data_IF_103347914114
#
_entry.id   IF_103347914114
#
_cell.length_a   1.000
_cell.length_b   1.000
_cell.length_c   1.000
_cell.angle_alpha   90.00
_cell.angle_beta   90.00
_cell.angle_gamma   90.00
#
_symmetry.space_group_name_H-M   'P 1'
#
loop_
_entity.id
_entity.type
_entity.pdbx_description
1 polymer ?
#
# COMPACT_ATOMS: atom_id res chain seq x y z
N UNK A 1 -51.30 5.84 -40.78
CA UNK A 1 -49.75 5.22 -41.18
C UNK A 1 -49.58 4.82 -40.01
N UNK A 2 -49.75 3.82 -39.32
CA UNK A 2 -48.81 2.46 -40.16
C UNK A 2 -47.31 2.45 -39.79
N UNK A 3 -46.63 2.05 -39.37
CA UNK A 3 -46.65 0.62 -38.75
C UNK A 3 -45.19 0.43 -37.78
N UNK A 4 -45.16 -0.41 -36.29
CA UNK A 4 -44.67 -1.19 -36.62
C UNK A 4 -43.18 -1.78 -36.29
N UNK A 5 -42.39 -2.34 -35.89
CA UNK A 5 -42.77 -2.83 -34.39
C UNK A 5 -41.73 -3.40 -33.50
N UNK A 6 -41.67 -3.33 -32.10
CA UNK A 6 -40.84 -4.59 -31.44
C UNK A 6 -39.18 -4.32 -31.52
N UNK A 7 -38.56 -4.77 -30.09
CA UNK A 7 -39.18 -5.80 -28.90
C UNK A 7 -39.01 -5.14 -27.53
N UNK A 8 -40.15 -4.84 -27.02
CA UNK A 8 -40.64 -4.59 -25.24
C UNK A 8 -41.20 -6.30 -25.25
N UNK A 9 -40.11 -7.78 -25.26
CA UNK A 9 -40.24 -8.91 -24.29
C UNK A 9 -39.02 -9.49 -23.87
N UNK A 10 -38.99 -9.30 -22.69
CA UNK A 10 -38.09 -10.25 -21.91
C UNK A 10 -37.68 -9.75 -20.24
N UNK A 11 -38.88 -8.86 -19.52
CA UNK A 11 -38.96 -8.23 -18.83
C UNK A 11 -39.64 -8.36 -17.62
N UNK A 12 -39.93 -10.11 -17.53
CA UNK A 12 -40.44 -10.83 -16.33
C UNK A 12 -40.07 -11.87 -16.43
N UNK A 13 -40.04 -12.38 -15.23
CA UNK A 13 -39.98 -13.86 -14.62
C UNK A 13 -38.20 -13.89 -14.33
N UNK A 14 -37.60 -13.83 -13.00
CA UNK A 14 -38.39 -14.40 -11.90
C UNK A 14 -37.98 -13.40 -10.89
N UNK A 15 -38.91 -12.38 -9.78
CA UNK A 15 -38.68 -12.39 -8.50
C UNK A 15 -39.40 -13.05 -7.70
N UNK A 16 -39.00 -14.34 -7.20
CA UNK A 16 -38.70 -14.67 -5.88
C UNK A 16 -37.80 -14.67 -5.24
N UNK A 17 -37.45 -14.72 -3.90
CA UNK A 17 -36.38 -14.78 -2.91
C UNK A 17 -35.14 -14.18 -2.57
N UNK A 18 -35.44 -13.03 -2.12
CA UNK A 18 -34.52 -12.54 -1.52
C UNK A 18 -34.68 -11.00 -0.67
N UNK A 19 -35.03 -10.59 0.19
CA UNK A 19 -35.38 -8.90 0.89
C UNK A 19 -33.83 -9.02 0.46
N UNK A 20 -33.05 -7.73 -0.49
CA UNK A 20 -31.72 -7.86 -0.77
C UNK A 20 -31.75 -6.08 -1.01
N UNK A 21 -31.18 -5.27 -0.39
CA UNK A 21 -31.08 -4.23 -0.17
C UNK A 21 -30.33 -3.54 -1.38
N UNK A 22 -30.38 -2.55 -1.95
CA UNK A 22 -28.92 -2.32 -2.83
C UNK A 22 -27.99 -1.62 -2.34
N UNK A 23 -26.63 -2.70 -3.38
CA UNK A 23 -25.35 -1.85 -2.85
C UNK A 23 -24.86 -0.58 -2.61
N UNK A 24 -25.82 0.31 -3.17
CA UNK A 24 -25.46 1.79 -2.95
C UNK A 24 -26.71 2.67 -1.90
N UNK A 25 -27.62 1.56 -1.49
CA UNK A 25 -28.21 2.17 -0.32
C UNK A 25 -27.29 1.67 0.82
N UNK A 26 -26.94 0.25 0.99
CA UNK A 26 -25.78 0.29 1.98
C UNK A 26 -24.98 0.94 2.35
N UNK A 27 -24.27 1.42 0.82
CA UNK A 27 -23.05 2.34 1.37
C UNK A 27 -23.10 4.00 1.84
N UNK A 28 -24.55 4.21 1.69
CA UNK A 28 -25.26 5.30 2.08
C UNK A 28 -25.24 5.11 3.44
N UNK A 29 -25.85 4.33 3.87
CA UNK A 29 -26.01 3.78 5.37
C UNK A 29 -24.53 3.49 6.25
N UNK A 30 -23.43 2.58 5.77
CA UNK A 30 -22.76 2.48 5.89
C UNK A 30 -22.01 4.23 6.35
N UNK A 31 -22.18 5.26 5.55
CA UNK A 31 -21.19 6.59 5.36
C UNK A 31 -22.19 7.06 6.80
N UNK A 32 -23.33 6.81 7.04
CA UNK A 32 -24.35 7.47 8.45
C UNK A 32 -23.92 6.89 9.06
N UNK A 33 -23.33 5.43 9.34
CA UNK A 33 -22.82 4.60 10.98
C UNK A 33 -21.71 5.17 11.11
N UNK A 34 -20.83 5.32 10.15
CA UNK A 34 -19.11 5.79 10.02
C UNK A 34 -19.29 7.48 10.47
N UNK A 35 -20.56 8.28 9.76
CA UNK A 35 -20.64 9.87 11.13
C UNK A 35 -21.31 10.05 11.63
N UNK A 36 -22.42 8.54 12.48
CA UNK A 36 -22.98 9.43 13.71
C UNK A 36 -22.00 9.33 14.76
N UNK A 37 -21.89 10.41 15.37
CA UNK A 37 -21.12 10.86 17.09
C UNK A 37 -22.27 10.10 18.18
N UNK A 38 -21.43 10.29 19.31
CA UNK A 38 -22.10 9.11 20.10
C UNK A 38 -23.35 9.57 20.73
N UNK A 39 -24.13 10.23 20.32
CA UNK A 39 -25.52 10.65 20.71
C UNK A 39 -26.24 10.54 19.50
N UNK A 40 -26.10 9.35 18.31
CA UNK A 40 -26.73 8.98 17.18
C UNK A 40 -27.45 7.48 18.00
N UNK A 41 -28.76 7.67 17.66
CA UNK A 41 -29.21 6.69 17.85
C UNK A 41 -28.65 5.00 17.39
N UNK A 42 -28.40 3.84 17.86
CA UNK A 42 -27.75 3.00 17.70
C UNK A 42 -28.40 2.27 16.15
N UNK A 43 -27.91 2.44 14.65
CA UNK A 43 -28.26 1.98 13.44
C UNK A 43 -27.96 0.51 13.08
N UNK A 44 -28.33 -0.14 14.11
CA UNK A 44 -27.59 -1.64 14.30
C UNK A 44 -29.64 -2.26 14.39
N UNK A 45 -30.40 -0.80 15.09
CA UNK A 45 -32.00 -1.37 14.69
C UNK A 45 -32.59 -1.26 13.27
N UNK A 46 -31.56 -0.59 12.40
CA UNK A 46 -33.07 -0.77 10.93
C UNK A 46 -31.78 -1.86 10.00
N UNK A 47 -31.26 -2.34 10.31
CA UNK A 47 -30.45 -3.86 9.37
C UNK A 47 -31.91 -5.15 9.64
N UNK A 48 -32.12 -5.54 8.49
CA UNK A 48 -32.59 -6.87 7.80
C UNK A 48 -32.18 -7.95 8.43
N UNK A 49 -33.16 -8.16 9.97
CA UNK A 49 -32.73 -9.34 10.46
C UNK A 49 -32.48 -10.84 9.49
N UNK A 50 -31.50 -11.02 9.70
CA UNK A 50 -31.09 -12.45 9.01
C UNK A 50 -31.33 -13.74 9.93
N UNK A 51 -32.14 -14.72 9.52
CA UNK A 51 -32.37 -15.67 10.31
C UNK A 51 -31.33 -15.93 11.08
N UNK A 52 -31.02 -16.40 12.48
CA UNK A 52 -30.03 -16.82 13.57
C UNK A 52 -29.55 -18.14 12.52
N UNK A 53 -28.64 -18.12 12.18
CA UNK A 53 -27.56 -19.28 11.95
C UNK A 53 -26.97 -20.58 12.55
N UNK A 54 -27.67 -21.72 12.50
CA UNK A 54 -27.36 -22.58 13.86
C UNK A 54 -26.12 -22.91 14.20
N UNK A 55 -25.22 -22.72 13.35
CA UNK A 55 -23.63 -22.90 13.81
C UNK A 55 -23.36 -21.69 13.97
N UNK A 56 -23.32 -20.72 13.53
CA UNK A 56 -22.86 -19.54 14.70
C UNK A 56 -23.32 -19.49 15.57
N UNK A 57 -24.57 -19.70 16.02
CA UNK A 57 -24.93 -19.56 17.34
C UNK A 57 -24.32 -20.48 18.40
N UNK A 58 -24.10 -21.40 17.81
CA UNK A 58 -23.21 -22.71 18.58
C UNK A 58 -21.59 -22.56 18.73
N UNK A 59 -21.27 -21.54 17.64
CA UNK A 59 -19.73 -20.88 18.14
C UNK A 59 -19.87 -19.71 18.51
N UNK A 60 -21.18 -19.01 19.37
CA UNK A 60 -21.11 -17.88 20.27
C UNK A 60 -19.93 -17.76 21.46
N UNK A 61 -19.53 -19.19 22.06
CA UNK A 61 -18.31 -18.41 23.28
C UNK A 61 -16.97 -18.50 22.06
N UNK A 62 -16.76 -18.99 20.83
CA UNK A 62 -15.57 -18.17 19.79
C UNK A 62 -15.68 -16.73 19.40
N UNK A 63 -16.66 -16.64 18.83
CA UNK A 63 -17.01 -15.52 18.18
C UNK A 63 -16.94 -13.97 18.64
N UNK A 64 -17.77 -14.23 20.20
CA UNK A 64 -17.49 -13.10 21.14
C UNK A 64 -16.32 -12.54 21.41
N UNK A 65 -15.69 -13.63 21.28
CA UNK A 65 -13.96 -13.13 22.14
C UNK A 65 -13.07 -12.93 20.52
N UNK A 66 -13.86 -13.08 19.35
CA UNK A 66 -12.74 -13.03 18.25
C UNK A 66 -13.57 -11.45 17.77
N UNK A 67 -14.41 -11.23 18.06
CA UNK A 67 -15.36 -10.42 17.37
C UNK A 67 -15.53 -8.62 18.45
N UNK A 68 -14.60 -7.87 18.47
CA UNK A 68 -14.20 -7.19 19.83
C UNK A 68 -15.41 -5.69 20.18
N UNK A 69 -16.73 -6.17 19.31
CA UNK A 69 -18.18 -5.23 19.13
C UNK A 69 -19.21 -6.12 19.62
N UNK A 70 -20.49 -5.19 20.14
CA UNK A 70 -21.42 -5.87 20.63
C UNK A 70 -22.12 -7.20 20.50
N UNK A 71 -21.98 -7.30 18.62
CA UNK A 71 -22.49 -8.69 18.24
C UNK A 71 -21.87 -8.94 17.10
N UNK A 72 -21.87 -10.32 16.73
CA UNK A 72 -21.02 -10.47 15.71
C UNK A 72 -22.09 -11.06 14.21
N UNK A 73 -21.20 -10.42 13.07
CA UNK A 73 -21.53 -10.52 11.80
C UNK A 73 -22.80 -11.59 11.96
N UNK A 74 -24.09 -11.19 11.11
CA UNK A 74 -24.96 -12.36 10.45
C UNK A 74 -24.51 -13.42 9.48
N UNK A 75 -24.34 -14.28 9.34
CA UNK A 75 -24.23 -15.68 8.68
C UNK A 75 -25.16 -15.91 7.58
N UNK A 76 -25.00 -16.50 6.39
CA UNK A 76 -26.01 -16.86 5.56
C UNK A 76 -25.44 -18.15 4.76
N UNK A 77 -26.02 -19.00 4.14
CA UNK A 77 -25.73 -19.76 3.02
C UNK A 77 -25.87 -19.12 1.33
N UNK A 78 -24.73 -18.71 0.94
CA UNK A 78 -25.24 -18.18 -0.76
C UNK A 78 -23.94 -18.59 -2.19
N UNK A 79 -24.72 -18.42 -2.89
CA UNK A 79 -23.50 -18.80 -3.56
C UNK A 79 -22.30 -17.57 -4.05
N UNK A 80 -21.18 -18.37 -3.49
CA UNK A 80 -20.09 -16.94 -3.53
C UNK A 80 -19.46 -17.53 -4.82
N UNK A 81 -19.04 -15.86 -4.84
CA UNK A 81 -18.05 -15.29 -6.28
C UNK A 81 -16.64 -15.79 -6.25
N UNK A 82 -15.75 -16.20 -4.98
CA UNK A 82 -14.33 -16.19 -5.33
C UNK A 82 -14.13 -17.05 -5.19
N UNK A 83 -13.40 -17.75 -6.34
CA UNK A 83 -12.74 -19.18 -6.81
C UNK A 83 -11.58 -19.82 -5.58
N UNK A 84 -11.79 -21.02 -4.91
CA UNK A 84 -10.79 -21.40 -3.94
C UNK A 84 -11.44 -20.63 -2.32
N UNK A 85 -12.43 -20.25 -2.43
CA UNK A 85 -12.82 -19.74 -1.16
C UNK A 85 -14.10 -20.94 -0.69
N UNK A 86 -14.19 -20.40 0.74
CA UNK A 86 -15.34 -21.29 1.54
C UNK A 86 -16.54 -20.32 1.82
N UNK A 87 -15.98 -19.03 2.03
CA UNK A 87 -17.12 -17.67 2.15
C UNK A 87 -16.82 -16.84 1.69
N UNK A 88 -17.22 -15.39 1.94
CA UNK A 88 -17.12 -15.00 1.25
C UNK A 88 -18.31 -13.07 1.99
N UNK A 89 -17.58 -12.02 2.37
CA UNK A 89 -18.39 -10.97 3.12
C UNK A 89 -18.70 -9.92 2.08
N UNK A 90 -19.52 -9.72 2.46
CA UNK A 90 -20.70 -8.49 1.98
C UNK A 90 -19.92 -7.13 1.67
N UNK A 91 -19.87 -6.64 2.78
CA UNK A 91 -18.84 -5.39 2.93
C UNK A 91 -18.32 -5.44 4.68
N UNK A 92 -17.00 -5.47 4.67
CA UNK A 92 -15.73 -5.79 5.85
C UNK A 92 -16.73 -4.07 7.02
N UNK A 93 -16.80 -5.02 7.71
CA UNK A 93 -17.08 -3.68 8.89
C UNK A 93 -18.04 -4.29 9.84
N UNK A 94 -18.92 -2.79 10.67
CA UNK A 94 -19.59 -3.22 11.37
C UNK A 94 -21.05 -4.35 11.42
N UNK A 95 -21.68 -4.10 10.10
CA UNK A 95 -22.07 -4.36 9.01
C UNK A 95 -22.27 -5.33 8.31
N UNK A 96 -21.36 -5.93 8.61
CA UNK A 96 -20.54 -7.45 7.96
C UNK A 96 -21.58 -8.45 7.54
N UNK A 97 -22.09 -9.27 6.56
CA UNK A 97 -22.62 -10.31 6.56
C UNK A 97 -21.53 -11.64 6.40
N UNK A 98 -21.36 -12.57 6.59
CA UNK A 98 -20.88 -13.85 6.09
C UNK A 98 -21.47 -14.47 5.53
N UNK A 99 -21.61 -14.55 3.97
CA UNK A 99 -22.23 -15.86 3.20
C UNK A 99 -20.86 -17.08 3.26
N UNK A 100 -21.54 -18.25 3.65
CA UNK A 100 -20.89 -19.33 3.42
C UNK A 100 -21.38 -20.12 2.27
N UNK A 101 -20.48 -20.75 1.89
CA UNK A 101 -21.04 -22.14 0.10
C UNK A 101 -22.02 -22.72 0.91
N UNK A 102 -23.02 -23.41 0.40
CA UNK A 102 -23.67 -23.98 0.32
C UNK A 102 -23.74 -25.43 0.46
N UNK A 103 -24.20 -26.10 1.50
CA UNK A 103 -23.85 -28.18 1.60
C UNK A 103 -22.49 -28.26 2.04
N UNK A 104 -22.12 -27.41 2.47
CA UNK A 104 -21.15 -27.43 3.76
C UNK A 104 -20.91 -28.41 4.80
N UNK A 105 -20.21 -29.34 5.28
CA UNK A 105 -20.58 -30.08 7.06
C UNK A 105 -20.34 -28.85 7.67
N UNK A 106 -20.94 -29.24 9.14
CA UNK A 106 -21.11 -28.23 9.98
C UNK A 106 -19.20 -27.93 10.33
N UNK A 107 -18.57 -28.63 10.21
CA UNK A 107 -17.02 -28.46 10.61
C UNK A 107 -16.80 -27.60 9.64
N UNK A 108 -16.95 -27.98 8.36
CA UNK A 108 -15.93 -26.78 7.31
C UNK A 108 -17.12 -25.33 7.42
N UNK A 109 -18.69 -25.12 7.65
CA UNK A 109 -18.93 -23.96 8.09
C UNK A 109 -18.67 -23.47 9.22
N UNK A 110 -17.61 -23.99 10.15
CA UNK A 110 -17.40 -23.41 11.16
C UNK A 110 -16.12 -22.62 11.07
N UNK A 111 -15.53 -23.50 10.25
CA UNK A 111 -14.19 -23.14 9.55
C UNK A 111 -14.19 -21.76 8.69
N UNK A 112 -15.57 -21.50 8.12
CA UNK A 112 -15.72 -20.42 7.14
C UNK A 112 -15.91 -19.47 7.81
N UNK A 113 -17.18 -19.62 8.98
CA UNK A 113 -17.61 -18.47 10.06
C UNK A 113 -16.46 -17.66 10.61
N UNK A 114 -15.98 -18.40 11.09
CA UNK A 114 -14.35 -17.73 11.88
C UNK A 114 -13.48 -17.00 10.93
N UNK A 115 -13.10 -17.75 10.23
CA UNK A 115 -12.53 -16.41 8.94
C UNK A 115 -13.42 -15.07 8.63
N UNK A 116 -14.44 -15.49 7.89
CA UNK A 116 -15.51 -14.28 7.75
C UNK A 116 -15.72 -13.45 9.13
N UNK A 117 -15.70 -14.06 9.99
CA UNK A 117 -15.75 -12.93 11.18
C UNK A 117 -14.47 -12.20 11.47
N UNK A 118 -13.98 -12.82 11.68
CA UNK A 118 -12.26 -12.35 11.89
C UNK A 118 -11.55 -10.91 10.83
N UNK A 119 -11.97 -11.23 9.28
CA UNK A 119 -12.36 -10.30 7.84
C UNK A 119 -13.11 -9.42 8.54
N UNK A 120 -14.44 -9.78 9.38
CA UNK A 120 -15.00 -8.37 9.12
C UNK A 120 -14.20 -7.67 10.49
N UNK A 121 -14.33 -8.10 11.87
CA UNK A 121 -13.78 -7.25 12.58
C UNK A 121 -12.60 -6.72 12.42
N UNK A 122 -11.73 -6.57 11.45
CA UNK A 122 -10.75 -6.52 11.13
C UNK A 122 -10.75 -5.07 10.71
N UNK A 123 -12.18 -5.18 9.90
CA UNK A 123 -12.49 -3.97 9.86
C UNK A 123 -13.90 -2.90 10.06
N UNK A 124 -13.88 -3.50 11.67
CA UNK A 124 -15.04 -2.69 12.47
C UNK A 124 -14.29 -1.45 12.92
N UNK A 125 -15.40 -0.29 12.45
CA UNK A 125 -15.08 0.97 13.47
C UNK A 125 -15.19 0.32 14.69
N UNK A 126 -14.23 0.98 16.17
CA UNK A 126 -15.05 1.05 17.17
C UNK A 126 -15.01 2.55 17.75
N UNK A 127 -15.83 2.55 18.75
CA UNK A 127 -15.89 3.53 19.63
C UNK A 127 -14.64 3.84 20.35
N UNK A 128 -14.14 3.10 20.57
CA UNK A 128 -12.92 3.49 21.34
C UNK A 128 -11.92 3.47 20.52
N UNK A 129 -11.34 3.68 19.15
CA UNK A 129 -10.74 3.59 18.13
C UNK A 129 -10.22 5.19 18.56
N UNK A 130 -8.88 4.98 18.48
CA UNK A 130 -7.85 6.29 18.34
C UNK A 130 -8.66 7.31 16.89
N UNK A 131 -8.84 8.56 17.86
CA UNK A 131 -10.18 9.30 16.30
C UNK A 131 -9.79 9.61 14.99
N UNK A 132 -8.53 8.75 14.85
CA UNK A 132 -8.23 8.82 13.07
C UNK A 132 -7.98 7.24 12.63
N UNK A 133 -8.46 6.28 13.73
CA UNK A 133 -8.90 4.58 12.91
C UNK A 133 -9.70 4.83 11.91
N UNK A 134 -11.23 5.35 11.82
CA UNK A 134 -12.12 5.38 10.92
C UNK A 134 -11.74 6.10 9.78
N UNK A 135 -10.95 7.06 9.64
CA UNK A 135 -10.55 7.81 8.38
C UNK A 135 -9.32 7.13 7.84
N UNK A 136 -8.77 6.22 8.19
CA UNK A 136 -7.78 5.34 7.72
C UNK A 136 -8.13 4.51 7.31
N UNK A 137 -9.14 3.67 7.76
CA UNK A 137 -9.64 2.33 7.62
C UNK A 137 -10.48 2.64 6.01
N UNK A 138 -11.18 4.15 6.23
CA UNK A 138 -12.06 4.77 5.40
C UNK A 138 -10.85 4.55 3.88
N UNK A 139 -9.54 5.07 3.89
CA UNK A 139 -8.50 5.74 3.46
C UNK A 139 -8.04 4.32 2.71
N UNK A 140 -8.05 2.67 3.16
CA UNK A 140 -7.86 1.12 2.87
C UNK A 140 -9.32 1.12 1.98
N UNK A 141 -10.35 1.38 2.33
CA UNK A 141 -11.55 1.29 1.44
C UNK A 141 -11.87 1.59 0.02
N UNK A 142 -10.52 2.96 0.21
CA UNK A 142 -10.88 4.05 -1.52
C UNK A 142 -9.93 4.44 -1.78
N UNK A 143 -8.54 4.28 -1.60
CA UNK A 143 -7.00 4.82 -2.08
C UNK A 143 -6.49 3.55 -3.48
N UNK A 144 -7.31 2.17 -3.08
CA UNK A 144 -6.86 1.04 -3.92
C UNK A 144 -7.56 0.30 -4.62
N UNK A 145 -6.75 -0.35 -5.81
CA UNK A 145 -7.36 -1.03 -6.73
C UNK A 145 -7.99 -2.32 -6.20
N UNK A 146 -9.16 -2.60 -6.40
CA UNK A 146 -9.82 -3.62 -6.05
C UNK A 146 -9.23 -5.24 -5.59
N UNK A 147 -8.36 -5.69 -6.26
CA UNK A 147 -7.18 -6.76 -5.86
C UNK A 147 -6.31 -6.26 -4.84
N UNK A 148 -5.92 -5.18 -4.64
CA UNK A 148 -4.92 -4.75 -3.53
C UNK A 148 -5.62 -4.54 -2.07
N UNK A 149 -7.05 -3.99 -2.23
CA UNK A 149 -7.48 -4.03 -1.10
C UNK A 149 -7.86 -4.79 -0.64
N UNK A 150 -8.31 -5.87 -1.46
CA UNK A 150 -9.27 -7.26 -1.28
C UNK A 150 -8.02 -8.06 -0.09
N UNK A 151 -6.94 -7.48 -1.29
CA UNK A 151 -5.09 -8.72 -0.53
C UNK A 151 -5.05 -8.26 1.04
N UNK A 152 -4.82 -6.76 1.41
CA UNK A 152 -5.07 -6.34 2.62
C UNK A 152 -5.84 -6.67 3.76
N UNK A 153 -7.40 -6.91 3.04
CA UNK A 153 -8.42 -7.09 3.79
C UNK A 153 -7.93 -8.54 4.83
N UNK A 154 -7.51 -9.96 3.38
CA UNK A 154 -7.63 -10.90 3.93
C UNK A 154 -6.46 -11.47 4.99
N UNK A 155 -4.97 -10.53 4.60
CA UNK A 155 -4.41 -10.48 5.21
C UNK A 155 -3.84 -9.98 6.29
N UNK A 156 -4.68 -8.88 6.91
CA UNK A 156 -4.98 -8.12 7.89
C UNK A 156 -6.02 -9.13 8.83
N UNK A 157 -7.21 -9.52 8.14
CA UNK A 157 -8.11 -10.56 9.10
C UNK A 157 -7.22 -11.61 9.43
N UNK A 158 -6.35 -12.18 8.43
CA UNK A 158 -5.55 -13.44 8.70
C UNK A 158 -4.61 -13.54 10.12
N UNK A 159 -4.09 -12.15 10.40
CA UNK A 159 -3.31 -11.96 11.50
C UNK A 159 -4.28 -11.66 13.01
N UNK A 160 -5.36 -11.15 12.81
CA UNK A 160 -6.04 -10.97 13.93
C UNK A 160 -6.39 -12.28 14.32
N UNK A 161 -6.61 -13.20 13.15
CA UNK A 161 -7.44 -14.09 13.83
C UNK A 161 -6.25 -15.56 14.12
N UNK A 162 -4.87 -15.10 13.31
CA UNK A 162 -3.70 -15.79 14.53
C UNK A 162 -3.29 -15.08 15.68
N UNK A 163 -3.42 -14.16 16.15
CA UNK A 163 -3.20 -13.22 17.09
C UNK A 163 -4.72 -14.11 18.19
N UNK A 164 -5.65 -14.66 17.99
CA UNK A 164 -6.79 -14.68 18.71
C UNK A 164 -6.44 -16.43 19.08
N UNK A 165 -6.48 -17.05 18.12
CA UNK A 165 -6.47 -18.61 17.89
C UNK A 165 -4.72 -19.19 18.94
N UNK A 166 -3.84 -18.13 18.57
CA UNK A 166 -2.82 -18.53 19.48
C UNK A 166 -2.89 -17.87 20.79
N UNK A 167 -3.96 -17.18 21.09
CA UNK A 167 -4.25 -16.99 22.40
C UNK A 167 -5.02 -17.70 23.34
N UNK A 168 -4.34 -17.49 25.34
CA UNK A 168 -4.86 -18.31 25.99
C UNK A 168 -6.50 -17.97 26.17
N UNK A 169 -7.59 -17.12 25.53
CA UNK A 169 -8.46 -16.77 25.43
C UNK A 169 -9.34 -17.77 24.59
N UNK A 170 -8.54 -18.13 23.31
CA UNK A 170 -9.13 -18.87 22.49
C UNK A 170 -9.78 -20.29 23.30
N UNK A 171 -8.23 -20.74 23.93
CA UNK A 171 -8.15 -21.89 24.67
C UNK A 171 -9.75 -22.33 25.54
N UNK A 172 -9.76 -21.22 26.11
CA UNK A 172 -10.96 -20.82 27.22
C UNK A 172 -12.43 -20.98 26.14
N UNK A 173 -12.17 -20.51 24.98
CA UNK A 173 -13.38 -20.37 24.14
C UNK A 173 -13.49 -21.79 23.72
N UNK A 174 -12.86 -22.27 23.56
CA UNK A 174 -12.78 -23.67 22.60
C UNK A 174 -12.83 -24.89 23.40
N UNK A 175 -12.55 -24.66 24.61
CA UNK A 175 -13.30 -25.56 26.45
C UNK A 175 -14.72 -25.46 26.99
N UNK A 176 -15.32 -24.56 25.81
CA UNK A 176 -16.69 -24.38 25.91
C UNK A 176 -17.68 -25.13 24.92
N UNK A 177 -16.90 -25.37 24.07
CA UNK A 177 -17.57 -26.06 22.93
C UNK A 177 -17.30 -27.62 22.64
N UNK A 178 -18.24 -28.31 22.11
CA UNK A 178 -18.12 -29.77 22.02
C UNK A 178 -18.35 -30.22 20.47
N UNK A 179 -17.83 -31.93 20.33
CA UNK A 179 -18.16 -32.57 19.17
C UNK A 179 -17.64 -32.13 18.14
N UNK A 180 -18.05 -32.11 17.11
CA UNK A 180 -17.38 -31.35 15.64
C UNK A 180 -17.19 -30.28 15.23
N UNK A 181 -18.17 -28.75 16.11
CA UNK A 181 -17.12 -27.63 16.34
C UNK A 181 -16.18 -27.48 17.25
N UNK A 182 -15.77 -28.36 18.13
CA UNK A 182 -14.66 -28.34 18.74
C UNK A 182 -13.24 -28.48 18.09
N UNK A 183 -13.74 -29.59 17.75
CA UNK A 183 -12.84 -30.29 16.41
C UNK A 183 -12.40 -29.34 15.50
N UNK A 184 -13.07 -28.62 15.02
CA UNK A 184 -13.16 -27.78 13.63
C UNK A 184 -12.39 -26.67 13.97
N UNK A 185 -12.80 -26.41 15.21
CA UNK A 185 -11.75 -24.73 15.55
C UNK A 185 -10.37 -25.28 16.04
N UNK A 186 -10.32 -26.42 16.84
CA UNK A 186 -8.89 -26.98 17.07
C UNK A 186 -7.82 -27.24 15.43
N UNK A 187 -8.48 -27.96 14.96
CA UNK A 187 -8.13 -27.70 13.62
C UNK A 187 -7.32 -26.84 12.94
N UNK A 188 -8.43 -25.29 12.65
CA UNK A 188 -8.12 -24.59 11.92
C UNK A 188 -7.20 -23.74 13.33
N UNK A 189 -7.34 -23.61 14.54
CA UNK A 189 -5.94 -23.20 15.33
C UNK A 189 -4.29 -23.84 15.02
N UNK A 190 -4.11 -25.52 14.72
CA UNK A 190 -2.99 -26.06 14.36
C UNK A 190 -3.11 -25.56 13.14
N UNK A 191 -3.45 -25.48 12.05
CA UNK A 191 -3.48 -24.74 10.61
C UNK A 191 -2.73 -23.35 10.46
N UNK A 192 -3.35 -22.30 11.26
CA UNK A 192 -3.16 -20.77 11.57
C UNK A 192 -1.53 -21.05 12.51
N UNK A 193 -1.73 -21.50 13.41
CA UNK A 193 -0.03 -21.57 14.14
C UNK A 193 0.63 -22.18 13.61
N UNK A 194 0.42 -23.19 12.68
CA UNK A 194 1.44 -24.06 12.13
C UNK A 194 1.77 -22.93 10.70
N UNK A 195 1.10 -22.00 10.41
CA UNK A 195 1.18 -21.48 9.04
C UNK A 195 2.03 -19.56 9.53
N UNK A 196 2.36 -19.84 10.56
CA UNK A 196 2.57 -18.23 11.39
C UNK A 196 3.64 -17.27 10.98
N UNK A 197 4.52 -18.41 10.32
CA UNK A 197 5.78 -17.28 9.81
C UNK A 197 5.45 -16.97 8.45
N UNK A 198 4.43 -17.99 7.74
CA UNK A 198 3.65 -17.60 6.42
C UNK A 198 2.81 -16.21 6.54
N UNK A 199 1.99 -16.76 7.31
CA UNK A 199 1.19 -15.49 7.54
C UNK A 199 1.66 -13.76 7.98
N UNK A 200 2.90 -14.16 8.86
CA UNK A 200 3.72 -12.90 9.18
C UNK A 200 4.21 -12.20 7.73
N UNK A 201 4.61 -13.40 7.19
CA UNK A 201 5.71 -13.15 5.61
C UNK A 201 5.00 -12.88 4.87
N UNK A 202 3.16 -12.70 4.57
CA UNK A 202 1.88 -11.49 4.13
C UNK A 202 1.93 -10.98 4.49
N UNK A 203 2.02 -10.49 5.56
CA UNK A 203 1.63 -9.21 6.28
C UNK A 203 3.06 -8.30 5.91
N UNK A 204 3.89 -9.06 6.08
CA UNK A 204 5.43 -7.90 6.02
C UNK A 204 5.59 -7.33 4.78
N UNK A 205 5.08 -8.70 3.85
CA UNK A 205 4.46 -7.94 2.40
C UNK A 205 3.48 -6.79 2.39
N UNK A 206 2.58 -6.57 3.21
CA UNK A 206 1.55 -5.43 3.47
C UNK A 206 1.48 -4.48 4.46
N UNK A 207 2.57 -4.05 4.87
CA UNK A 207 2.35 -3.39 6.00
C UNK A 207 3.05 -1.56 5.90
N UNK A 208 4.25 -1.62 4.74
CA UNK A 208 4.52 -0.37 4.44
C UNK A 208 3.28 0.16 3.32
N UNK A 209 2.75 -0.26 2.28
CA UNK A 209 1.22 -0.03 1.94
C UNK A 209 0.43 0.32 2.74
N UNK A 210 0.30 -0.27 3.91
CA UNK A 210 -0.63 -0.10 4.33
C UNK A 210 -0.26 1.31 5.71
N UNK A 211 1.25 1.36 5.46
CA UNK A 211 1.48 2.68 6.22
C UNK A 211 1.78 4.19 5.13
N UNK A 212 2.04 3.49 3.32
CA UNK A 212 1.61 5.06 2.96
C UNK A 212 0.43 5.10 2.66
N UNK A 213 -0.85 4.79 3.25
CA UNK A 213 -1.80 5.27 2.85
C UNK A 213 -2.83 5.80 4.02
N UNK A 214 -2.51 4.62 5.47
CA UNK A 214 -2.85 4.92 6.77
C UNK A 214 -2.18 6.32 7.48
N UNK A 215 -1.21 6.48 7.14
CA UNK A 215 -0.40 7.85 7.67
C UNK A 215 -0.01 6.63 9.43
N UNK A 216 0.83 6.25 9.48
CA UNK A 216 1.40 5.18 10.51
C UNK A 216 1.01 3.57 10.62
N UNK A 217 1.43 3.27 10.93
CA UNK A 217 1.61 1.69 11.47
C UNK A 217 0.31 1.53 12.81
N UNK A 218 -0.39 2.59 13.31
CA UNK A 218 -1.05 2.90 14.64
C UNK A 218 -1.66 1.83 14.58
N UNK A 219 -2.98 1.72 13.71
CA UNK A 219 -4.03 0.57 13.45
C UNK A 219 -3.78 -0.68 13.97
N UNK A 220 -2.34 -1.04 13.82
CA UNK A 220 -1.44 -2.28 13.42
C UNK A 220 -0.97 -2.74 14.67
N UNK A 221 0.10 -1.39 15.50
CA UNK A 221 0.77 -1.72 16.34
C UNK A 221 0.40 -2.85 17.67
N UNK A 222 -0.67 -2.55 17.84
CA UNK A 222 -1.22 -3.58 19.25
C UNK A 222 -1.29 -5.00 18.92
N UNK A 223 -1.65 -4.96 17.47
CA UNK A 223 -1.44 -6.58 17.28
C UNK A 223 -0.64 -7.08 16.80
N UNK A 224 0.39 -6.38 16.27
CA UNK A 224 1.50 -7.20 15.72
C UNK A 224 2.47 -6.65 17.05
N UNK A 225 2.35 -6.00 18.19
CA UNK A 225 3.10 -6.58 19.39
C UNK A 225 2.46 -7.76 20.11
N UNK A 226 1.43 -7.99 20.09
CA UNK A 226 1.03 -9.13 20.35
C UNK A 226 1.24 -10.12 19.93
N UNK A 227 1.28 -10.36 18.52
CA UNK A 227 1.99 -11.32 17.67
C UNK A 227 3.68 -11.60 18.13
N UNK A 228 3.97 -10.31 18.15
CA UNK A 228 5.54 -10.43 18.82
C UNK A 228 5.77 -10.86 19.73
N UNK A 229 4.98 -10.72 20.56
CA UNK A 229 5.31 -11.65 22.46
C UNK A 229 4.85 -13.05 22.11
N UNK A 230 3.78 -13.20 21.65
CA UNK A 230 3.52 -14.49 21.40
C UNK A 230 4.46 -15.60 20.89
N UNK A 231 4.65 -15.32 19.54
CA UNK A 231 5.55 -15.83 18.93
C UNK A 231 6.87 -16.18 18.91
N UNK A 232 7.91 -14.88 19.60
CA UNK A 232 8.72 -14.17 19.39
C UNK A 232 9.87 -14.17 17.62
N UNK A 233 8.53 -13.53 16.69
CA UNK A 233 8.74 -13.45 15.50
C UNK A 233 9.66 -12.21 15.23
N UNK A 234 11.01 -12.39 14.58
CA UNK A 234 12.07 -11.65 13.84
C UNK A 234 11.24 -10.52 12.45
N UNK A 235 11.57 -9.67 13.18
CA UNK A 235 11.61 -8.49 12.02
C UNK A 235 12.91 -8.45 10.99
N UNK A 236 12.55 -8.50 9.90
CA UNK A 236 13.86 -8.02 9.03
C UNK A 236 14.71 -6.87 10.08
N UNK A 237 16.34 -7.25 10.17
CA UNK A 237 16.71 -5.82 11.08
C UNK A 237 16.15 -4.41 10.07
N UNK A 238 15.98 -3.49 10.88
CA UNK A 238 15.80 -2.37 10.17
C UNK A 238 17.25 -1.53 9.47
N UNK A 239 16.99 -1.13 8.44
CA UNK A 239 18.29 -0.59 7.88
C UNK A 239 18.35 1.11 8.37
N UNK A 240 18.66 0.91 9.38
CA UNK A 240 18.94 2.67 9.70
C UNK A 240 19.57 3.05 8.69
N UNK A 241 19.34 4.59 8.39
CA UNK A 241 19.91 5.56 7.86
C UNK A 241 21.46 6.09 8.39
N UNK A 242 22.19 5.68 9.24
CA UNK A 242 23.34 5.38 9.77
C UNK A 242 23.96 3.96 9.15
N UNK A 243 23.47 2.77 9.04
CA UNK A 243 23.68 1.69 8.59
C UNK A 243 23.88 1.44 7.09
N UNK A 244 22.72 2.71 6.84
CA UNK A 244 23.13 2.38 5.11
C UNK A 244 24.20 2.69 4.19
N UNK A 245 24.85 3.48 4.56
CA UNK A 245 26.09 3.61 3.96
C UNK A 245 26.77 3.05 3.83
N UNK A 246 27.74 2.71 3.02
CA UNK A 246 29.91 2.46 2.66
C UNK A 246 30.02 3.42 3.23
N UNK A 247 31.36 3.18 3.54
CA UNK A 247 32.35 4.03 4.34
C UNK A 247 32.47 4.88 3.10
N UNK A 248 32.42 5.55 2.07
CA UNK A 248 32.69 6.74 1.02
C UNK A 248 31.09 7.69 1.08
N UNK A 249 30.54 7.08 1.59
CA UNK A 249 29.19 8.32 1.79
C UNK A 249 28.90 8.14 3.06
N UNK A 250 29.61 7.71 3.88
CA UNK A 250 28.89 7.99 5.66
C UNK A 250 28.70 9.75 5.69
N UNK A 251 30.19 10.32 5.43
CA UNK A 251 30.29 11.95 5.83
C UNK A 251 29.20 13.21 5.12
N UNK A 252 28.50 12.28 3.75
CA UNK A 252 27.69 12.98 3.07
C UNK A 252 26.43 12.64 3.49
N UNK A 253 26.28 11.33 4.14
CA UNK A 253 24.80 11.02 4.57
C UNK A 253 24.50 11.51 5.80
N UNK A 254 25.46 12.04 7.26
CA UNK A 254 25.68 12.60 8.26
C UNK A 254 25.31 14.12 8.18
N UNK A 255 26.07 14.60 6.96
CA UNK A 255 25.76 15.89 6.34
C UNK A 255 24.34 16.59 6.18
N UNK A 256 23.86 14.82 5.18
CA UNK A 256 22.17 15.55 5.01
C UNK A 256 21.54 15.01 5.94
N UNK A 257 21.75 14.18 7.01
CA UNK A 257 20.98 14.16 8.24
C UNK A 257 21.07 15.21 9.15
N UNK A 258 21.52 16.26 9.37
CA UNK A 258 21.88 17.42 10.26
C UNK A 258 21.33 18.33 9.21
N UNK A 259 20.69 18.29 7.88
CA UNK A 259 20.23 19.70 7.50
C UNK A 259 18.39 19.32 7.36
N UNK A 260 17.57 19.44 8.04
CA UNK A 260 16.31 18.92 7.55
C UNK A 260 15.90 19.40 6.75
N UNK A 261 16.55 20.58 6.34
CA UNK A 261 15.59 21.14 5.10
C UNK A 261 16.77 20.27 3.44
N UNK A 262 17.82 20.17 3.44
CA UNK A 262 18.42 18.86 2.54
C UNK A 262 17.46 17.75 2.35
N UNK A 263 17.03 17.30 3.82
CA UNK A 263 16.69 15.70 4.35
C UNK A 263 15.34 15.74 3.26
N UNK A 264 14.74 16.46 4.16
CA UNK A 264 13.26 16.70 3.19
C UNK A 264 13.44 17.25 1.95
N UNK A 265 13.95 17.88 1.04
CA UNK A 265 14.38 17.59 -0.08
C UNK A 265 15.08 16.74 -1.02
N UNK A 266 15.11 15.94 -0.50
CA UNK A 266 15.83 14.43 -0.97
C UNK A 266 15.08 13.33 -0.87
N UNK A 267 13.63 13.57 0.20
CA UNK A 267 13.19 12.38 0.32
C UNK A 267 11.78 12.40 0.69
N UNK A 268 11.58 14.04 0.30
CA UNK A 268 10.17 14.05 0.00
C UNK A 268 9.51 14.23 0.99
N UNK A 269 9.95 14.32 2.71
CA UNK A 269 9.11 14.13 3.94
C UNK A 269 8.75 15.02 4.42
N UNK A 270 7.80 15.33 4.67
CA UNK A 270 7.39 16.84 5.12
C UNK A 270 7.55 16.78 6.53
N UNK A 271 6.58 15.78 7.46
CA UNK A 271 6.57 15.41 8.49
C UNK A 271 7.61 15.43 9.51
N UNK A 272 8.13 15.43 10.46
CA UNK A 272 9.25 15.10 11.15
C UNK A 272 9.19 13.75 11.45
N UNK A 273 7.99 13.01 12.15
CA UNK A 273 7.73 11.54 12.28
C UNK A 273 7.97 11.20 11.07
N UNK A 274 7.68 11.33 9.95
CA UNK A 274 7.76 10.28 9.04
C UNK A 274 9.39 10.40 8.56
N UNK A 275 10.04 11.45 9.06
CA UNK A 275 11.75 11.32 8.58
C UNK A 275 12.38 10.82 9.59
N UNK A 276 11.98 10.59 10.95
CA UNK A 276 12.19 10.08 12.07
C UNK A 276 12.12 7.83 11.38
N UNK A 277 10.65 8.06 11.14
CA UNK A 277 10.40 6.90 10.89
C UNK A 277 11.47 6.28 9.45
N UNK A 278 11.91 7.10 8.21
CA UNK A 278 12.87 6.79 7.32
C UNK A 278 13.78 6.58 8.09
N UNK A 279 14.46 7.53 9.19
CA UNK A 279 16.02 7.53 9.34
C UNK A 279 16.16 5.85 10.38
N UNK A 280 15.01 5.77 10.97
CA UNK A 280 14.82 4.50 11.57
C UNK A 280 14.95 3.35 10.89
N UNK A 281 14.33 3.45 9.46
CA UNK A 281 13.94 2.03 8.68
C UNK A 281 14.32 2.85 6.97
N UNK A 282 15.26 2.66 6.33
CA UNK A 282 15.04 3.07 5.07
C UNK A 282 14.53 2.34 3.92
N UNK A 283 14.61 1.54 4.44
CA UNK A 283 14.59 -0.12 3.25
C UNK A 283 15.39 0.30 2.06
N UNK A 284 16.90 0.84 2.26
CA UNK A 284 17.41 0.85 0.94
C UNK A 284 19.04 0.61 1.42
N UNK A 285 19.79 0.65 0.34
CA UNK A 285 21.20 0.39 0.99
C UNK A 285 22.25 1.27 -0.40
N UNK A 286 23.51 2.03 -0.09
CA UNK A 286 24.78 2.67 -0.84
C UNK A 286 25.14 1.71 -0.44
N UNK A 287 25.63 1.11 -1.48
CA UNK A 287 26.89 0.19 -1.54
C UNK A 287 27.78 0.42 -2.25
N UNK A 288 29.28 0.45 -2.26
CA UNK A 288 30.65 0.47 -3.50
C UNK A 288 29.72 -1.37 -3.70
N UNK A 289 30.13 -1.55 -5.44
CA UNK A 289 30.31 -2.82 -5.63
C UNK A 289 31.33 -3.64 -4.98
N UNK A 290 31.00 -5.06 -4.59
CA UNK A 290 31.99 -5.67 -3.47
C UNK A 290 31.85 -5.63 -1.94
N UNK A 291 30.66 -4.54 -1.08
CA UNK A 291 30.78 -4.77 -0.33
C UNK A 291 29.74 -5.70 0.33
N UNK A 292 30.49 -5.92 1.75
CA UNK A 292 29.24 -7.06 2.34
C UNK A 292 27.75 -6.60 2.83
N UNK A 293 27.58 -5.32 2.96
CA UNK A 293 26.23 -4.84 2.67
C UNK A 293 25.07 -5.37 1.10
N UNK A 294 25.66 -5.88 0.90
CA UNK A 294 25.25 -6.14 -0.65
C UNK A 294 24.76 -7.44 -0.46
N UNK A 295 22.74 -7.82 -0.76
CA UNK A 295 22.73 -9.18 -0.80
C UNK A 295 22.89 -10.15 -1.62
N UNK A 296 23.10 -10.88 -1.38
CA UNK A 296 23.43 -12.10 -2.27
C UNK A 296 23.05 -12.33 -3.64
N UNK A 297 22.03 -11.93 -3.55
CA UNK A 297 20.80 -11.94 -5.11
C UNK A 297 21.36 -10.96 -5.82
N UNK A 298 21.82 -9.50 -5.02
CA UNK A 298 21.88 -8.31 -5.68
C UNK A 298 23.25 -8.46 -6.27
N UNK A 299 24.19 -8.96 -5.81
CA UNK A 299 25.66 -9.11 -6.39
C UNK A 299 25.81 -9.56 -8.22
N UNK A 300 24.83 -9.41 -8.74
CA UNK A 300 25.38 -9.60 -10.27
C UNK A 300 24.16 -8.16 -11.02
N UNK A 301 23.67 -7.46 -10.09
CA UNK A 301 22.91 -6.11 -10.45
C UNK A 301 24.07 -5.48 -11.18
N UNK A 302 23.44 -5.33 -12.26
CA UNK A 302 24.84 -4.10 -13.93
C UNK A 302 24.68 -2.85 -13.29
N UNK A 303 25.39 -2.11 -13.35
CA UNK A 303 25.55 -0.80 -13.17
C UNK A 303 25.50 -0.42 -14.13
N UNK A 304 24.67 1.15 -14.45
CA UNK A 304 24.44 1.53 -15.96
C UNK A 304 25.75 2.80 -15.34
N UNK A 305 26.33 2.81 -16.47
CA UNK A 305 27.40 3.77 -16.88
C UNK A 305 26.88 5.57 -16.66
N UNK A 306 25.51 5.26 -17.13
CA UNK A 306 25.52 6.77 -17.33
C UNK A 306 24.95 7.81 -16.06
N UNK A 307 24.81 6.74 -14.95
CA UNK A 307 24.32 6.64 -13.58
C UNK A 307 25.34 6.60 -11.82
N UNK A 308 26.53 5.43 -13.12
CA UNK A 308 27.12 4.91 -12.38
C UNK A 308 26.87 4.74 -10.79
N UNK A 309 25.81 3.49 -10.98
CA UNK A 309 25.44 2.99 -9.78
C UNK A 309 24.20 2.17 -10.56
N UNK A 310 23.89 0.52 -9.75
CA UNK A 310 22.96 0.02 -10.39
C UNK A 310 21.96 -0.27 -9.73
N UNK A 311 20.81 -0.40 -9.97
CA UNK A 311 19.83 -0.84 -8.73
C UNK A 311 19.28 -2.21 -8.73
N UNK A 312 19.31 -3.12 -7.63
CA UNK A 312 18.78 -3.98 -7.52
C UNK A 312 17.28 -3.71 -6.61
N UNK A 313 15.91 -4.56 -7.01
CA UNK A 313 15.07 -4.13 -6.32
C UNK A 313 14.28 -5.93 -6.19
N UNK A 314 14.16 -5.52 -4.69
CA UNK A 314 13.76 -6.98 -4.10
C UNK A 314 12.04 -6.80 -3.88
N UNK A 315 11.57 -7.63 -4.43
CA UNK A 315 9.79 -7.05 -4.15
C UNK A 315 9.65 -7.76 -3.14
N UNK A 316 9.46 -7.13 -1.88
CA UNK A 316 8.79 -8.01 -0.92
C UNK A 316 7.50 -8.03 -0.96
N UNK A 317 6.45 -8.09 -2.13
CA UNK A 317 5.30 -8.17 -1.83
C UNK A 317 4.43 -7.09 -1.81
N UNK A 318 3.05 -7.08 -2.20
CA UNK A 318 2.04 -5.85 -1.94
C UNK A 318 2.46 -4.10 -2.01
N UNK A 319 3.80 -3.83 -3.32
CA UNK A 319 4.17 -2.86 -3.86
C UNK A 319 5.39 -2.55 -3.23
N UNK A 320 6.09 -2.93 -2.60
CA UNK A 320 7.40 -2.77 -1.91
C UNK A 320 8.51 -3.25 -2.51
N UNK A 321 9.50 -2.10 -2.17
CA UNK A 321 10.65 -2.63 -2.84
C UNK A 321 12.27 -2.22 -1.78
N UNK A 322 12.97 -3.31 -1.14
CA UNK A 322 14.00 -3.05 -0.80
C UNK A 322 14.91 -2.11 -2.22
N UNK A 323 15.95 -1.44 -2.10
CA UNK A 323 16.37 -1.09 -3.11
C UNK A 323 18.05 -1.17 -2.85
N UNK A 324 19.06 -1.72 -2.97
CA UNK A 324 19.96 -1.50 -3.02
C UNK A 324 20.68 -1.19 -4.02
N UNK A 325 21.23 0.00 -4.06
CA UNK A 325 22.26 1.01 -4.63
C UNK A 325 23.55 0.28 -5.30
N UNK A 326 23.87 0.06 -6.11
CA UNK A 326 25.66 -0.70 -6.08
C UNK A 326 26.02 0.05 -7.02
N UNK A 327 27.04 0.98 -6.24
CA UNK A 327 28.52 1.85 -7.08
C UNK A 327 29.33 1.67 -7.75
N UNK A 328 29.86 1.82 -9.07
CA UNK A 328 30.79 1.67 -9.24
C UNK A 328 32.16 1.95 -8.76
N UNK A 329 32.92 1.13 -8.30
CA UNK A 329 34.19 1.18 -7.60
C UNK A 329 35.04 1.99 -7.96
N UNK A 330 35.04 2.55 -9.09
CA UNK A 330 36.07 3.25 -10.11
C UNK A 330 35.64 4.92 -9.76
N UNK A 331 34.26 5.28 -9.38
CA UNK A 331 33.73 6.46 -9.34
C UNK A 331 34.59 7.13 -8.13
N UNK A 332 35.22 8.34 -8.16
CA UNK A 332 35.37 9.30 -7.11
C UNK A 332 35.25 10.73 -7.04
N UNK A 333 35.30 11.28 -5.88
CA UNK A 333 35.12 12.83 -5.89
C UNK A 333 34.07 13.33 -5.94
N UNK A 334 33.80 14.49 -7.16
CA UNK A 334 32.05 15.14 -7.71
C UNK A 334 31.70 14.00 -8.20
N UNK A 335 32.37 13.23 -9.52
CA UNK A 335 31.37 12.20 -9.65
C UNK A 335 30.84 11.03 -8.92
N UNK A 336 31.62 10.54 -8.05
CA UNK A 336 30.17 9.84 -7.08
C UNK A 336 29.61 10.22 -6.15
N UNK A 337 29.91 11.60 -5.63
CA UNK A 337 28.52 12.95 -5.12
C UNK A 337 27.24 12.99 -5.23
N UNK A 338 28.14 13.07 -6.94
CA UNK A 338 26.61 13.31 -8.04
C UNK A 338 25.94 11.50 -8.36
N UNK A 339 26.55 10.95 -8.24
CA UNK A 339 26.14 9.60 -8.09
C UNK A 339 25.38 9.03 -7.23
N UNK A 340 25.38 9.63 -5.81
CA UNK A 340 25.24 9.33 -4.69
C UNK A 340 23.78 10.15 -4.34
N UNK A 341 23.94 11.64 -4.88
CA UNK A 341 22.71 12.36 -4.65
C UNK A 341 22.07 12.04 -5.62
N UNK A 342 22.06 11.23 -6.89
CA UNK A 342 21.26 11.22 -7.92
C UNK A 342 20.43 9.79 -7.51
N UNK A 343 21.08 8.53 -6.52
CA UNK A 343 20.63 7.84 -6.25
C UNK A 343 19.51 7.94 -4.92
N UNK A 344 19.49 9.01 -4.06
CA UNK A 344 18.13 9.46 -2.82
C UNK A 344 17.64 10.38 -3.55
N UNK A 345 17.71 10.79 -4.74
CA UNK A 345 16.60 11.18 -5.61
C UNK A 345 15.47 10.30 -6.34
N UNK A 346 16.60 9.15 -6.93
CA UNK A 346 16.25 8.33 -7.88
C UNK A 346 15.28 7.17 -6.71
N UNK A 347 15.26 6.99 -5.39
CA UNK A 347 14.20 6.34 -4.38
C UNK A 347 13.27 6.98 -4.38
N UNK A 348 13.75 8.23 -4.05
CA UNK A 348 12.31 9.11 -3.82
C UNK A 348 11.37 9.15 -4.96
N UNK A 349 11.81 9.38 -6.52
CA UNK A 349 10.98 9.37 -6.96
C UNK A 349 10.01 8.35 -7.70
N UNK A 350 11.36 7.12 -7.68
CA UNK A 350 10.47 5.93 -7.31
C UNK A 350 9.82 5.81 -6.87
N UNK A 351 9.38 5.88 -5.50
CA UNK A 351 8.78 6.34 -4.34
C UNK A 351 7.72 6.96 -4.44
N UNK A 352 7.70 8.02 -5.24
CA UNK A 352 6.49 9.14 -4.97
C UNK A 352 5.47 8.88 -6.29
N UNK A 353 4.39 8.07 -5.52
CA UNK A 353 3.36 7.96 -6.13
C UNK A 353 3.00 9.05 -6.83
N UNK A 354 2.84 10.45 -6.52
CA UNK A 354 1.96 11.41 -7.11
C UNK A 354 2.75 11.68 -8.22
N UNK A 355 3.85 11.44 -8.51
CA UNK A 355 4.22 11.50 -9.59
C UNK A 355 4.48 10.41 -10.52
N UNK A 356 3.85 9.23 -10.13
CA UNK A 356 3.59 8.26 -11.11
C UNK A 356 2.41 7.90 -11.49
N UNK A 357 1.32 8.70 -10.55
CA UNK A 357 -0.01 8.22 -10.63
C UNK A 357 -0.04 9.59 -11.19
N UNK A 358 0.26 10.67 -11.14
CA UNK A 358 0.16 11.56 -11.94
C UNK A 358 0.11 11.74 -13.74
N UNK A 359 0.99 11.11 -14.29
CA UNK A 359 1.74 10.13 -14.98
C UNK A 359 1.16 9.11 -16.04
N UNK A 360 0.15 8.41 -15.35
CA UNK A 360 -0.96 7.35 -15.73
C UNK A 360 -1.89 7.52 -16.46
N UNK A 361 -2.06 8.95 -16.59
CA UNK A 361 -3.10 9.07 -17.60
C UNK A 361 -2.64 9.21 -19.09
N UNK A 362 -0.91 8.80 -19.07
CA UNK A 362 -0.19 8.45 -20.52
C UNK A 362 -0.90 7.52 -20.62
N UNK A 363 -1.46 6.09 -20.29
CA UNK A 363 -2.06 4.80 -20.35
C UNK A 363 -3.24 5.20 -20.60
N UNK A 364 -3.49 3.66 -21.48
CA UNK A 364 -5.35 3.39 -21.43
C UNK A 364 -5.89 2.88 -19.84
N UNK A 365 -5.02 2.36 -19.09
CA UNK A 365 -5.07 1.76 -17.80
C UNK A 365 -5.55 3.37 -16.58
N UNK A 366 -5.01 4.20 -17.23
CA UNK A 366 -5.15 5.62 -16.63
C UNK A 366 -3.70 5.53 -15.10
N UNK A 367 -2.65 4.30 -15.71
CA UNK A 367 -2.15 4.13 -14.67
C UNK A 367 -0.51 4.01 -15.24
N UNK A 368 0.53 4.26 -14.78
CA UNK A 368 1.93 3.91 -15.31
C UNK A 368 1.69 2.29 -15.57
N UNK A 369 1.97 1.77 -16.00
CA UNK A 369 2.47 -0.03 -15.27
C UNK A 369 4.31 -0.30 -14.49
N UNK A 370 4.26 -0.85 -13.36
CA UNK A 370 5.02 -1.15 -12.66
C UNK A 370 6.66 -1.64 -13.39
N UNK A 371 6.53 -2.39 -14.46
CA UNK A 371 7.47 -2.63 -15.73
C UNK A 371 8.05 -1.04 -16.09
N UNK A 372 7.44 -0.14 -15.99
CA UNK A 372 7.91 0.78 -16.57
C UNK A 372 8.19 2.49 -15.29
N UNK A 373 7.90 1.91 -14.18
CA UNK A 373 7.84 2.55 -12.89
C UNK A 373 9.62 3.15 -12.54
N UNK A 374 11.09 2.33 -12.83
CA UNK A 374 11.81 2.71 -13.22
C UNK A 374 12.56 3.73 -14.41
N UNK A 375 11.81 3.81 -15.46
CA UNK A 375 12.33 4.38 -16.40
C UNK A 375 11.54 5.78 -16.17
N UNK A 376 10.66 5.55 -15.31
CA UNK A 376 10.15 7.14 -14.84
C UNK A 376 10.98 7.62 -14.05
N UNK A 377 11.65 6.81 -12.84
CA UNK A 377 12.30 7.19 -12.12
C UNK A 377 13.71 7.71 -12.28
N UNK A 378 14.10 7.16 -13.04
CA UNK A 378 15.48 6.89 -14.50
C UNK A 378 15.46 8.88 -14.67
N UNK A 379 14.51 8.96 -15.83
CA UNK A 379 14.34 10.32 -15.88
C UNK A 379 14.29 11.52 -15.64
N UNK A 380 13.40 11.20 -14.46
CA UNK A 380 12.76 12.04 -13.33
C UNK A 380 13.76 12.46 -12.63
N UNK A 381 14.86 11.86 -11.89
CA UNK A 381 15.62 11.75 -10.80
C UNK A 381 16.77 12.50 -11.63
N UNK A 382 17.50 12.38 -12.80
CA UNK A 382 18.26 13.13 -13.54
C UNK A 382 17.56 14.77 -13.37
N UNK A 383 16.33 15.09 -14.00
CA UNK A 383 15.69 16.50 -13.81
C UNK A 383 16.01 16.67 -12.73
N UNK A 384 15.68 16.07 -12.11
CA UNK A 384 15.64 17.00 -10.27
C UNK A 384 16.86 17.10 -9.78
N UNK A 385 17.84 16.28 -9.87
CA UNK A 385 19.24 16.52 -9.69
C UNK A 385 19.77 17.95 -10.26
N UNK A 386 19.98 18.45 -11.62
CA UNK A 386 19.85 19.35 -12.33
C UNK A 386 19.07 20.76 -11.55
N UNK A 387 17.85 20.34 -11.65
CA UNK A 387 17.74 21.63 -10.87
C UNK A 387 17.84 21.87 -9.83
N UNK A 388 18.14 20.79 -8.51
CA UNK A 388 19.03 21.02 -7.24
C UNK A 388 20.00 21.08 -7.51
N UNK A 389 20.86 21.28 -8.47
CA UNK A 389 22.12 21.77 -8.66
C UNK A 389 22.07 23.29 -8.75
N UNK A 390 20.98 23.84 -9.86
CA UNK A 390 21.23 25.17 -10.36
C UNK A 390 20.50 25.73 -9.37
N UNK A 391 19.40 25.76 -8.71
CA UNK A 391 19.34 26.64 -7.32
C UNK A 391 19.97 26.64 -6.23
N UNK A 392 19.83 25.51 -5.82
CA UNK A 392 20.91 25.30 -4.32
C UNK A 392 22.38 25.36 -4.41
N UNK A 393 22.97 25.16 -5.69
CA UNK A 393 24.31 24.78 -5.51
C UNK A 393 25.49 25.75 -5.06
N UNK A 394 24.67 27.14 -5.15
CA UNK A 394 25.31 28.38 -4.25
C UNK A 394 25.40 27.96 -2.74
N UNK A 395 24.19 27.43 -2.15
CA UNK A 395 24.02 27.70 -0.82
C UNK A 395 23.87 26.16 -0.04
N UNK A 396 24.21 25.31 -0.66
CA UNK A 396 24.53 23.96 -0.39
C UNK A 396 25.49 23.55 -0.39
N UNK A 397 26.35 23.28 0.69
CA UNK A 397 28.03 22.95 0.62
C UNK A 397 27.73 21.37 -0.02
N UNK A 398 27.03 20.77 -0.11
CA UNK A 398 27.06 19.23 -1.01
C UNK A 398 26.75 18.76 -2.32
N UNK A 399 25.95 20.37 -2.91
CA UNK A 399 26.27 20.39 -4.11
C UNK A 399 27.04 21.51 -4.65
N UNK A 400 27.78 22.27 -4.23
CA UNK A 400 28.51 22.89 -4.08
C UNK A 400 30.28 21.83 -5.61
N UNK A 401 30.65 22.64 -6.09
CA UNK A 401 31.46 22.02 -7.50
C UNK A 401 30.44 20.73 -8.70
N UNK A 402 29.25 20.64 -8.47
CA UNK A 402 28.62 19.96 -9.03
C UNK A 402 27.90 20.86 -10.14
N UNK A 403 27.98 19.95 -11.65
CA UNK A 403 27.59 20.48 -12.40
C UNK A 403 26.21 19.74 -13.21
N UNK A 404 25.08 20.59 -13.54
CA UNK A 404 24.41 20.06 -14.00
C UNK A 404 24.45 19.90 -15.75
N UNK A 405 23.87 18.76 -16.27
CA UNK A 405 23.72 18.03 -17.60
C UNK A 405 23.22 19.29 -17.82
N UNK A 406 21.79 19.54 -17.91
CA UNK A 406 20.70 20.70 -18.48
C UNK A 406 20.75 21.94 -17.81
N UNK A 407 21.26 23.08 -17.98
CA UNK A 407 21.45 23.93 -16.81
C UNK A 407 20.42 25.02 -17.06
N UNK A 408 19.49 24.53 -18.22
CA UNK A 408 18.36 25.86 -18.46
C UNK A 408 17.57 24.90 -18.39
N UNK A 409 16.13 25.12 -16.95
CA UNK A 409 15.15 24.50 -16.43
C UNK A 409 14.06 24.63 -17.07
N UNK A 410 14.12 25.36 -18.48
CA UNK A 410 13.06 25.34 -19.12
C UNK A 410 12.77 24.27 -20.36
N UNK A 411 14.01 23.74 -20.59
CA UNK A 411 13.87 22.45 -21.02
C UNK A 411 14.74 21.22 -20.03
N UNK A 412 14.48 21.42 -18.31
CA UNK A 412 14.56 20.38 -18.03
C UNK A 412 13.34 19.26 -18.06
N UNK A 413 12.23 19.49 -17.93
CA UNK A 413 10.98 18.80 -18.43
C UNK A 413 11.03 18.20 -20.10
N UNK A 414 11.49 19.03 -20.58
CA UNK A 414 10.96 18.63 -21.65
C UNK A 414 12.08 17.05 -22.23
N UNK A 415 13.40 17.47 -21.46
CA UNK A 415 14.17 15.97 -21.82
C UNK A 415 13.83 15.28 -21.17
N UNK A 416 13.41 15.50 -19.88
CA UNK A 416 12.96 14.09 -19.15
C UNK A 416 12.03 13.61 -19.77
N UNK A 417 10.76 13.81 -20.57
CA UNK A 417 9.85 13.68 -21.04
C UNK A 417 10.47 12.95 -22.29
N UNK A 418 11.49 13.60 -22.84
CA UNK A 418 11.82 13.09 -23.99
C UNK A 418 12.91 11.37 -23.60
N UNK A 419 13.62 11.49 -22.73
CA UNK A 419 14.07 10.27 -22.34
C UNK A 419 12.90 8.94 -21.39
N UNK A 420 11.77 9.17 -21.12
CA UNK A 420 10.65 8.43 -21.50
C UNK A 420 9.80 7.77 -22.46
N UNK A 421 10.21 8.84 -23.06
CA UNK A 421 9.61 8.27 -24.52
C UNK A 421 10.71 7.08 -25.65
N UNK A 422 11.83 7.28 -25.42
CA UNK A 422 13.44 6.65 -25.68
C UNK A 422 13.11 5.39 -24.70
N UNK A 423 12.88 5.24 -23.57
CA UNK A 423 12.69 4.23 -22.42
C UNK A 423 11.31 3.35 -22.82
N UNK A 424 10.35 4.17 -22.79
CA UNK A 424 9.05 3.13 -23.52
C UNK A 424 8.77 3.28 -24.69
N UNK A 425 8.98 2.30 -25.86
CA UNK A 425 9.17 2.55 -26.99
C UNK A 425 7.12 2.08 -27.27
N UNK A 426 6.59 1.63 -27.03
CA UNK A 426 5.08 1.53 -26.89
C UNK A 426 3.95 1.55 -25.95
N UNK A 427 2.85 1.51 -25.78
CA UNK A 427 2.19 1.50 -24.69
C UNK A 427 2.04 3.15 -24.51
N UNK A 428 2.34 3.71 -23.89
CA UNK A 428 2.64 5.14 -23.47
C UNK A 428 1.53 6.29 -24.86
N UNK A 429 0.93 6.99 -24.34
CA UNK A 429 0.24 7.92 -25.28
C UNK A 429 1.40 9.11 -25.59
N UNK A 430 1.48 9.02 -27.34
CA UNK A 430 2.60 10.12 -27.45
C UNK A 430 1.79 11.10 -28.03
N UNK A 431 0.15 11.57 -27.89
CA UNK A 431 -0.26 12.87 -28.21
C UNK A 431 -0.36 12.62 -30.19
N UNK A 432 -0.69 13.62 -30.57
CA UNK A 432 -0.99 13.68 -32.29
C UNK A 432 0.22 14.66 -32.81
N UNK A 433 0.76 13.68 -33.98
CA UNK A 433 1.78 14.92 -34.51
C UNK A 433 2.06 16.06 -34.69
N UNK A 434 0.69 16.79 -34.56
CA UNK A 434 0.40 17.96 -35.09
C UNK A 434 -0.08 19.01 -33.52
N UNK A 435 0.21 18.76 -32.76
CA UNK A 435 0.04 19.51 -31.85
C UNK A 435 1.33 19.70 -30.85
N UNK A 436 1.41 21.10 -31.62
CA UNK A 436 2.03 22.13 -31.01
C UNK A 436 2.48 22.59 -29.51
N UNK A 437 1.09 22.10 -28.67
CA UNK A 437 1.15 21.90 -27.16
C UNK A 437 1.66 20.78 -26.41
N UNK A 438 2.19 19.90 -27.12
CA UNK A 438 3.55 18.88 -26.96
C UNK A 438 2.97 16.97 -26.69
N UNK A 439 3.47 16.94 -27.83
CA UNK A 439 3.59 15.42 -27.55
C UNK A 439 5.09 15.94 -26.78
N UNK A 440 5.48 14.77 -25.86
CA UNK A 440 4.59 13.69 -25.01
C UNK A 440 4.22 13.97 -24.07
N UNK A 441 2.89 13.14 -23.60
CA UNK A 441 2.50 12.88 -22.48
C UNK A 441 2.03 13.89 -21.59
N UNK A 442 0.94 14.73 -21.89
CA UNK A 442 0.37 15.73 -20.80
C UNK A 442 0.72 15.35 -19.42
N UNK A 443 0.08 14.33 -18.93
CA UNK A 443 0.16 13.76 -17.96
C UNK A 443 1.41 13.50 -17.33
N UNK A 444 2.31 12.82 -17.92
CA UNK A 444 3.89 12.60 -17.40
C UNK A 444 4.63 14.11 -17.81
N UNK A 445 4.25 15.20 -18.17
CA UNK A 445 4.49 16.43 -18.54
C UNK A 445 4.20 17.16 -16.81
N UNK A 446 2.74 17.15 -16.71
CA UNK A 446 2.50 17.73 -15.26
C UNK A 446 3.20 17.32 -14.26
N UNK A 447 3.41 15.56 -14.10
CA UNK A 447 3.96 14.99 -12.52
C UNK A 447 5.42 16.00 -12.87
N UNK A 448 6.12 15.81 -14.11
CA UNK A 448 7.57 16.44 -14.32
C UNK A 448 7.72 17.80 -13.47
N UNK A 449 6.32 18.56 -13.83
CA UNK A 449 6.28 20.05 -13.38
C UNK A 449 6.60 19.92 -11.72
N UNK A 450 5.37 19.26 -11.43
CA UNK A 450 5.19 19.42 -10.40
C UNK A 450 6.31 18.69 -9.04
N UNK A 451 7.29 17.96 -9.39
CA UNK A 451 8.30 17.18 -8.83
C UNK A 451 9.21 18.31 -9.33
N UNK A 452 9.26 18.97 -10.49
CA UNK A 452 10.91 19.59 -10.71
C UNK A 452 10.79 20.86 -9.97
N UNK A 453 9.25 21.39 -9.31
CA UNK A 453 8.83 22.88 -8.11
C UNK A 453 9.57 22.55 -6.82
N UNK A 454 9.82 21.45 -6.41
CA UNK A 454 10.87 20.92 -5.11
C UNK A 454 12.02 20.91 -5.40
N UNK A 455 12.79 20.78 -6.41
CA UNK A 455 13.81 20.48 -6.78
C UNK A 455 14.23 21.90 -7.27
N UNK A 456 13.36 22.97 -7.30
CA UNK A 456 13.76 24.27 -7.98
C UNK A 456 13.02 26.02 -7.11
N UNK A 457 13.78 26.79 -7.17
CA UNK A 457 13.56 27.50 -6.40
C UNK A 457 12.42 28.06 -7.56
N UNK A 458 11.21 28.06 -7.47
CA UNK A 458 10.13 28.14 -8.41
C UNK A 458 10.11 30.03 -7.70
N UNK A 459 10.31 31.08 -8.57
CA UNK A 459 10.38 32.52 -8.63
C UNK A 459 8.79 33.19 -8.94
N UNK A 460 7.94 33.05 -8.09
CA UNK A 460 6.28 33.06 -8.50
C UNK A 460 6.27 34.25 -8.84
N UNK A 461 6.15 35.12 -10.34
CA UNK A 461 6.16 36.52 -10.05
C UNK A 461 5.00 37.14 -10.25
N UNK A 462 4.29 37.26 -9.21
CA UNK A 462 3.23 37.43 -9.07
C UNK A 462 1.95 38.73 -9.63
N UNK A 463 3.29 39.50 -10.49
CA UNK A 463 2.51 40.27 -11.13
C UNK A 463 2.67 39.97 -12.46
N UNK A 464 2.51 39.00 -13.09
CA UNK A 464 2.05 38.22 -14.33
C UNK A 464 1.30 37.26 -14.24
N UNK A 465 0.43 37.01 -13.22
CA UNK A 465 -0.82 36.40 -12.78
C UNK A 465 -2.04 37.64 -12.50
#
# INVERSE_FOLDING_TARGET
>A
MQRISSIALALAVLTIGACGESREERMRRQLEYDSAGPNGGNPADEVPKIPPHPTRDALAPVLADLYGADSPPDVQEAEISVAGQDYEITNPGALAIVNIKSGMTKGEQAKAIIKGVAEADAFAVRSDGELYFPEQLNKIKYSFGADQRDLIRKVYGDLRLLDYLASEKCDAAVAKLDGELQTAVKELKDDYVGRKDEIWGEWMGVKMYARRVVAYDQPFKPLLRSLRKQFGMKEPEPITWESAHDAPFKDWAQTINKDDELFKMLTNLSELRDQEEFRADTHARWAIQGSDMIPAEAKKTKIEAELGFGVYREDLGGGYQEMTFIFDPKLKGDKLKEAYLHSLIYRQVFSDFATLSAAGGDFEGGQVPDKHDPDYAYCASRMALDGMIVDYGPDKPLLSGLKPSIPDEDKMITNAVECVLVRVPEGINRGTPDDEARPPAPATRNAFFQMLARFTKVDVNLDNM
#
